data_IF_696795351648
#
_entry.id   IF_696795351648
#
_cell.length_a   1.000
_cell.length_b   1.000
_cell.length_c   1.000
_cell.angle_alpha   90.00
_cell.angle_beta   90.00
_cell.angle_gamma   90.00
#
_symmetry.space_group_name_H-M   'P 1'
#
loop_
_entity.id
_entity.type
_entity.pdbx_description
1 polymer ?
#
# COMPACT_ATOMS: atom_id res chain seq x y z
N UNK A 1 -10.38 -17.30 -5.07
CA UNK A 1 -9.93 -17.66 -3.66
C UNK A 1 -10.70 -16.66 -2.73
N UNK A 2 -10.84 -17.42 -1.25
CA UNK A 2 -11.69 -16.69 -0.10
C UNK A 2 -11.25 -16.86 1.10
N UNK A 3 -10.66 -18.05 1.99
CA UNK A 3 -10.37 -18.07 3.27
C UNK A 3 -8.67 -17.68 3.14
N UNK A 4 -8.50 -17.28 2.35
CA UNK A 4 -6.87 -16.62 2.31
C UNK A 4 -7.06 -15.10 2.48
N UNK A 5 -7.68 -15.00 1.18
CA UNK A 5 -7.98 -12.98 1.42
C UNK A 5 -8.76 -12.63 2.75
N UNK A 6 -9.87 -13.36 3.28
CA UNK A 6 -10.26 -13.33 4.76
C UNK A 6 -9.15 -13.49 5.82
N UNK A 7 -8.79 -14.15 5.87
CA UNK A 7 -7.77 -14.12 7.02
C UNK A 7 -6.53 -12.63 6.77
N UNK A 8 -6.18 -12.90 5.39
CA UNK A 8 -5.60 -11.34 5.17
C UNK A 8 -5.68 -10.51 5.68
N UNK A 9 -7.47 -10.22 5.70
CA UNK A 9 -8.03 -8.58 6.27
C UNK A 9 -8.11 -8.97 7.75
N UNK A 10 -8.76 -9.91 8.20
CA UNK A 10 -8.56 -10.45 9.58
C UNK A 10 -7.58 -9.85 10.40
N UNK A 11 -6.28 -10.34 10.00
CA UNK A 11 -5.36 -10.01 9.92
C UNK A 11 -4.98 -8.46 10.17
N UNK A 12 -4.79 -7.63 9.44
CA UNK A 12 -4.75 -6.51 9.73
C UNK A 12 -5.68 -5.61 10.69
N UNK A 13 -6.93 -6.29 10.34
CA UNK A 13 -8.13 -5.74 11.55
C UNK A 13 -7.49 -6.27 12.89
N UNK A 14 -6.87 -6.94 12.91
CA UNK A 14 -6.43 -7.16 14.60
C UNK A 14 -5.89 -6.42 14.80
N UNK A 15 -4.56 -6.48 14.01
CA UNK A 15 -3.64 -5.57 14.03
C UNK A 15 -3.88 -3.78 14.36
N UNK A 16 -4.85 -3.27 13.49
CA UNK A 16 -5.33 -2.08 14.46
C UNK A 16 -6.29 -2.03 16.00
N UNK A 17 -6.80 -3.42 15.64
CA UNK A 17 -8.21 -3.25 16.96
C UNK A 17 -7.05 -3.50 18.70
N UNK A 18 -5.90 -4.19 18.13
CA UNK A 18 -5.54 -4.31 19.22
C UNK A 18 -4.28 -4.08 19.43
N UNK A 19 -3.82 -2.83 18.85
CA UNK A 19 -2.74 -2.29 18.43
C UNK A 19 -1.14 -2.99 18.46
N UNK A 20 -1.51 -3.78 17.78
CA UNK A 20 -0.63 -4.92 17.87
C UNK A 20 0.60 -4.45 17.17
N UNK A 21 0.79 -2.97 16.40
CA UNK A 21 1.64 -2.55 15.99
C UNK A 21 2.36 -3.35 14.80
N UNK A 22 2.16 -4.69 14.00
CA UNK A 22 2.27 -5.61 13.29
C UNK A 22 2.60 -4.99 11.77
N UNK A 23 4.07 -5.52 11.47
CA UNK A 23 4.52 -5.27 9.80
C UNK A 23 3.38 -6.13 9.20
N UNK A 24 2.76 -5.21 8.11
CA UNK A 24 1.72 -6.17 7.03
C UNK A 24 2.53 -5.90 5.36
N UNK A 25 2.30 -6.77 4.87
CA UNK A 25 2.35 -6.21 3.56
C UNK A 25 1.08 -5.05 2.99
N UNK A 26 0.64 -4.30 2.61
CA UNK A 26 -0.71 -3.83 2.17
C UNK A 26 -0.44 -2.31 1.59
N UNK A 27 -1.28 -2.20 1.02
CA UNK A 27 -1.79 -0.64 0.03
C UNK A 27 -1.97 0.07 0.63
N UNK A 28 -0.70 0.89 1.07
CA UNK A 28 -0.93 2.24 2.02
C UNK A 28 -0.59 3.69 1.01
N UNK A 29 -1.04 4.59 1.61
CA UNK A 29 -0.76 6.04 0.73
C UNK A 29 0.18 6.63 1.36
N UNK A 30 1.29 6.63 -0.22
CA UNK A 30 2.99 6.88 -0.09
C UNK A 30 2.21 8.90 0.06
N UNK A 31 3.35 9.18 0.73
CA UNK A 31 3.31 10.72 1.01
C UNK A 31 4.85 11.30 0.99
N UNK A 32 5.71 10.58 0.21
CA UNK A 32 6.90 11.39 -0.11
C UNK A 32 7.80 9.73 0.01
N UNK A 33 7.66 8.55 0.58
CA UNK A 33 8.30 7.13 0.62
C UNK A 33 8.35 6.79 -1.24
N UNK A 34 9.77 5.95 -0.77
CA UNK A 34 10.21 5.55 -2.21
C UNK A 34 10.14 6.53 -2.90
N UNK A 35 10.39 7.66 -2.51
CA UNK A 35 10.18 8.77 -4.11
C UNK A 35 8.88 9.27 -4.15
N UNK A 36 7.54 8.48 -3.64
CA UNK A 36 6.56 8.43 -4.34
C UNK A 36 5.58 9.45 -3.14
N UNK A 37 4.69 10.02 -3.91
CA UNK A 37 3.41 11.12 -3.33
C UNK A 37 1.99 11.15 -3.88
N UNK A 38 1.12 10.91 -2.93
CA UNK A 38 -0.53 10.70 -3.23
C UNK A 38 -0.78 9.53 -4.02
N UNK A 39 -0.51 8.27 -3.81
CA UNK A 39 -0.68 7.13 -4.49
C UNK A 39 -0.50 5.86 -3.25
N UNK A 40 -1.90 5.31 -3.83
CA UNK A 40 -1.99 4.02 -2.61
C UNK A 40 -0.81 3.18 -3.23
N UNK A 41 0.39 2.20 -2.68
CA UNK A 41 1.70 1.19 -3.44
C UNK A 41 1.17 0.24 -2.38
N UNK A 42 1.42 -1.23 -2.64
CA UNK A 42 1.47 -2.55 -1.80
C UNK A 42 2.95 -2.04 -1.06
N UNK A 43 3.19 -1.80 0.00
CA UNK A 43 4.30 -1.44 0.53
C UNK A 43 4.60 -1.97 2.35
N UNK A 44 5.21 -2.54 2.83
CA UNK A 44 5.47 -2.78 4.34
C UNK A 44 4.86 -1.98 4.92
N UNK A 45 3.89 -1.83 6.00
CA UNK A 45 3.60 -1.09 6.69
C UNK A 45 3.41 -1.40 8.69
N UNK A 46 3.51 -0.81 9.05
CA UNK A 46 3.30 -0.81 10.74
C UNK A 46 1.39 -0.57 11.14
N UNK A 47 0.89 -1.26 11.39
CA UNK A 47 -0.77 -1.14 11.21
C UNK A 47 -0.72 -1.47 12.89
N UNK A 48 -1.02 -0.14 13.50
CA UNK A 48 -1.44 0.13 15.04
C UNK A 48 -3.14 0.51 15.28
N UNK A 49 -3.08 1.29 16.50
CA UNK A 49 -4.67 2.01 16.85
C UNK A 49 -4.80 3.48 15.98
N UNK A 50 -3.38 3.78 15.20
CA UNK A 50 -3.59 4.97 14.64
C UNK A 50 -3.66 4.64 13.33
N UNK A 51 -3.71 3.56 12.29
CA UNK A 51 -4.13 3.37 11.73
C UNK A 51 -2.76 2.89 10.91
N UNK A 52 -2.23 3.26 9.97
CA UNK A 52 -1.35 3.18 9.31
C UNK A 52 -0.34 4.21 9.94
N UNK A 53 0.72 3.66 10.98
CA UNK A 53 1.33 4.48 12.01
C UNK A 53 2.74 5.04 11.10
N UNK A 54 3.32 3.71 10.14
CA UNK A 54 4.52 3.94 9.55
C UNK A 54 4.73 3.26 8.51
N UNK A 55 5.20 3.58 7.03
CA UNK A 55 5.72 2.87 6.45
C UNK A 55 7.46 2.72 6.31
N UNK A 56 7.62 1.30 6.67
CA UNK A 56 8.75 0.63 6.80
C UNK A 56 9.51 0.83 4.90
N UNK A 57 10.33 1.93 4.45
CA UNK A 57 11.20 2.05 3.21
C UNK A 57 12.22 0.73 3.25
N UNK A 58 12.93 -0.39 2.74
CA UNK A 58 13.81 -1.53 2.64
C UNK A 58 14.70 -0.40 1.06
N UNK A 59 15.89 -0.73 1.41
CA UNK A 59 16.86 -0.53 0.41
C UNK A 59 16.41 -1.36 -0.75
N UNK A 60 16.30 -1.19 -1.79
CA UNK A 60 15.91 -1.61 -2.93
C UNK A 60 17.45 -2.16 -3.96
N UNK A 61 17.92 -3.05 -4.36
CA UNK A 61 18.52 -3.38 -5.39
C UNK A 61 18.10 -2.47 -7.03
N UNK A 62 19.45 -2.70 -7.57
CA UNK A 62 18.62 -1.50 -9.18
C UNK A 62 17.56 -2.49 -9.74
N UNK A 63 17.66 -4.01 -9.80
CA UNK A 63 16.47 -4.84 -10.60
C UNK A 63 15.26 -4.78 -9.66
N UNK A 64 15.54 -4.75 -8.16
CA UNK A 64 14.32 -4.28 -7.22
C UNK A 64 13.91 -3.03 -7.70
N UNK A 65 14.35 -2.13 -7.61
CA UNK A 65 14.10 -0.71 -7.93
C UNK A 65 13.16 -0.72 -9.48
N UNK A 66 13.84 -1.37 -10.39
CA UNK A 66 13.32 -1.06 -12.00
C UNK A 66 11.64 -1.83 -12.08
N UNK A 67 11.91 -3.44 -11.09
CA UNK A 67 10.41 -4.06 -10.91
C UNK A 67 9.09 -2.70 -10.09
N UNK A 68 9.91 -2.47 -8.99
CA UNK A 68 9.08 -1.46 -8.46
C UNK A 68 8.54 -0.10 -9.29
N UNK A 69 9.43 0.48 -9.70
CA UNK A 69 8.65 1.21 -11.06
C UNK A 69 7.78 1.00 -11.64
N UNK A 70 7.95 -0.24 -12.49
CA UNK A 70 7.19 -0.79 -13.60
C UNK A 70 5.72 -1.04 -12.60
N UNK A 71 5.59 -1.77 -11.18
CA UNK A 71 4.60 -1.58 -10.78
C UNK A 71 3.37 -0.62 -10.26
N UNK A 72 4.43 0.45 -9.57
CA UNK A 72 4.00 1.86 -9.83
C UNK A 72 3.42 2.32 -10.52
N UNK A 73 3.92 2.14 -11.70
CA UNK A 73 3.10 3.05 -13.18
C UNK A 73 2.08 2.42 -13.95
N UNK A 74 1.85 1.22 -13.03
CA UNK A 74 0.74 0.19 -14.20
C UNK A 74 0.17 0.47 -12.77
N UNK A 75 -0.40 0.96 -11.55
CA UNK A 75 -0.88 1.62 -10.54
C UNK A 75 -1.62 3.27 -10.86
N UNK A 76 -0.57 4.19 -11.19
CA UNK A 76 -1.06 5.08 -12.11
C UNK A 76 -1.68 4.86 -13.39
N UNK A 77 -1.39 4.63 -14.12
CA UNK A 77 -2.41 4.12 -15.26
C UNK A 77 -3.52 3.81 -15.04
N UNK A 78 -3.50 3.18 -14.07
CA UNK A 78 -5.50 2.17 -13.51
C UNK A 78 -6.03 3.71 -13.00
N UNK A 79 -5.42 4.34 -12.16
CA UNK A 79 -5.98 5.84 -11.32
C UNK A 79 -6.26 6.73 -12.70
N UNK A 80 -5.49 6.72 -13.57
CA UNK A 80 -5.95 8.15 -14.83
C UNK A 80 -7.41 6.73 -15.35
N UNK A 81 -6.94 5.89 -15.40
CA UNK A 81 -8.50 5.11 -15.89
C UNK A 81 -9.24 5.51 -15.20
N UNK A 82 -9.59 4.97 -13.56
CA UNK A 82 -10.37 5.83 -12.97
C UNK A 82 -10.83 6.78 -13.13
N UNK A 83 -10.45 7.92 -13.16
CA UNK A 83 -10.43 9.62 -13.42
C UNK A 83 -11.64 9.84 -14.26
N UNK A 84 -10.99 9.07 -15.28
CA UNK A 84 -12.10 8.93 -16.92
C UNK A 84 -13.10 8.54 -16.92
N UNK A 85 -13.52 7.33 -15.94
CA UNK A 85 -15.24 7.14 -15.94
C UNK A 85 -15.73 7.91 -14.77
N UNK A 86 -14.94 8.72 -13.26
CA UNK A 86 -15.41 9.37 -12.49
C UNK A 86 -14.41 10.71 -12.36
N UNK A 87 -15.49 11.57 -12.79
CA UNK A 87 -14.80 12.86 -12.43
C UNK A 87 -14.68 13.29 -11.27
N UNK A 88 -15.42 12.48 -10.08
CA UNK A 88 -14.96 13.42 -8.85
C UNK A 88 -13.95 12.92 -8.05
N UNK A 89 -12.94 12.27 -8.85
CA UNK A 89 -11.63 11.60 -8.69
C UNK A 89 -10.78 12.93 -9.09
N UNK A 90 -10.84 13.19 -9.83
CA UNK A 90 -9.68 14.17 -10.99
C UNK A 90 -9.56 15.38 -10.13
#
# INVERSE_FOLDING_TARGET
AYYAPATSAIVMAESFLKDKKRVLPAAANLTGQYGISDLYVGVPVVIGAGGVERIVEIALDEQAQQNFTVSVDAVKELLEACKKIDQSLA
#
